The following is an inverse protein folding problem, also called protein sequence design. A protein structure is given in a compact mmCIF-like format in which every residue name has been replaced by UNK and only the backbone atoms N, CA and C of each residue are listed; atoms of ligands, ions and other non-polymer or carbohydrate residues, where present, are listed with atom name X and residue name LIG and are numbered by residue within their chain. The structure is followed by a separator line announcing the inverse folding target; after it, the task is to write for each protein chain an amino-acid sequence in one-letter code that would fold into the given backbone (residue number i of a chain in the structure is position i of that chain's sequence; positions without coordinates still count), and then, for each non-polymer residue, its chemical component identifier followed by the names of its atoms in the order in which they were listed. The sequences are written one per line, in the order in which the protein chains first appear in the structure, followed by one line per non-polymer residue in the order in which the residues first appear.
data_IF_827460709017
#
_entry.id   IF_827460709017
#
_cell.length_a   1.000
_cell.length_b   1.000
_cell.length_c   1.000
_cell.angle_alpha   90.00
_cell.angle_beta   90.00
_cell.angle_gamma   90.00
#
_symmetry.space_group_name_H-M   'P 1'
#
loop_
_entity.id
_entity.type
_entity.pdbx_description
1 polymer ?
#
# COMPACT_ATOMS: atom_id res chain seq x y z
N UNK A 1 -15.45 -16.49 -10.36
CA UNK A 1 -14.47 -15.36 -9.77
C UNK A 1 -13.72 -15.10 -10.71
N UNK A 2 -12.29 -15.81 -10.57
CA UNK A 2 -11.11 -15.59 -11.83
C UNK A 2 -11.56 -16.86 -13.22
N UNK A 3 -10.86 -16.57 -13.82
CA UNK A 3 -10.73 -17.40 -14.94
C UNK A 3 -10.02 -18.55 -14.78
N UNK A 4 -10.60 -19.83 -15.39
CA UNK A 4 -10.69 -21.08 -14.74
C UNK A 4 -10.74 -21.80 -16.35
N UNK A 5 -9.83 -23.26 -16.62
CA UNK A 5 -9.35 -24.00 -17.22
C UNK A 5 -10.93 -25.13 -17.42
N UNK A 6 -11.52 -24.90 -16.38
CA UNK A 6 -13.01 -25.41 -16.64
C UNK A 6 -13.52 -25.16 -17.30
N UNK A 7 -14.02 -23.96 -17.63
CA UNK A 7 -15.41 -23.77 -18.52
C UNK A 7 -14.34 -23.00 -19.79
N UNK A 8 -15.80 -23.19 -20.94
CA UNK A 8 -14.75 -23.09 -22.13
C UNK A 8 -15.31 -21.62 -22.68
N UNK A 9 -16.05 -20.88 -21.87
CA UNK A 9 -16.51 -19.31 -21.70
C UNK A 9 -16.25 -18.01 -20.35
N UNK A 10 -15.39 -17.85 -21.07
CA UNK A 10 -15.10 -16.38 -19.88
C UNK A 10 -15.29 -15.53 -20.14
N UNK A 11 -16.06 -14.66 -20.82
CA UNK A 11 -16.47 -13.95 -21.36
C UNK A 11 -17.14 -12.54 -20.27
N UNK A 12 -16.89 -13.05 -18.85
CA UNK A 12 -17.59 -12.56 -17.63
C UNK A 12 -16.64 -12.55 -16.83
N UNK A 13 -15.56 -12.60 -16.72
CA UNK A 13 -14.85 -12.48 -14.53
C UNK A 13 -14.94 -11.70 -14.43
N UNK A 14 -15.81 -11.94 -13.07
CA UNK A 14 -16.13 -10.54 -12.10
C UNK A 14 -15.46 -10.29 -11.07
N UNK A 15 -14.32 -10.90 -10.47
CA UNK A 15 -13.79 -10.85 -9.41
C UNK A 15 -14.43 -10.38 -8.12
N UNK A 16 -13.57 -9.80 -7.32
CA UNK A 16 -14.33 -10.01 -5.71
C UNK A 16 -15.12 -8.43 -5.99
N UNK A 17 -14.88 -7.45 -6.29
CA UNK A 17 -15.61 -6.76 -6.91
C UNK A 17 -16.83 -7.06 -7.27
N UNK A 18 -17.28 -7.49 -8.10
CA UNK A 18 -18.47 -7.89 -8.91
C UNK A 18 -19.04 -9.13 -8.07
N UNK A 19 -18.34 -9.76 -6.77
CA UNK A 19 -19.34 -10.43 -6.09
C UNK A 19 -19.48 -9.45 -4.90
N UNK A 20 -18.83 -9.11 -4.34
CA UNK A 20 -19.58 -7.79 -3.28
C UNK A 20 -20.57 -6.53 -4.24
N UNK A 21 -21.03 -6.86 -5.65
CA UNK A 21 -22.20 -5.96 -5.89
C UNK A 21 -23.08 -6.86 -5.93
N UNK A 22 -22.81 -8.15 -6.74
CA UNK A 22 -23.71 -9.55 -5.78
C UNK A 22 -24.16 -9.10 -4.81
N UNK A 23 -23.45 -9.63 -3.52
CA UNK A 23 -23.81 -9.63 -2.09
C UNK A 23 -24.54 -8.38 -1.73
N UNK A 24 -24.20 -7.42 -1.91
CA UNK A 24 -24.93 -6.08 -1.67
C UNK A 24 -26.39 -6.47 -2.45
N UNK A 25 -26.70 -6.90 -3.16
CA UNK A 25 -27.71 -6.75 -3.87
C UNK A 25 -28.44 -7.48 -3.69
N UNK A 26 -28.58 -8.48 -3.01
CA UNK A 26 -29.29 -9.86 -1.91
C UNK A 26 -28.60 -9.42 -0.59
N UNK A 27 -28.34 -8.00 -0.21
CA UNK A 27 -27.91 -8.33 1.51
C UNK A 27 -29.40 -8.62 2.14
N UNK A 28 -30.53 -7.86 1.92
CA UNK A 28 -31.93 -8.41 2.65
C UNK A 28 -32.19 -9.96 2.60
N UNK A 29 -31.71 -10.45 1.65
CA UNK A 29 -32.45 -12.16 1.79
C UNK A 29 -31.19 -13.00 2.88
N UNK A 30 -31.18 -12.78 3.92
CA UNK A 30 -30.62 -13.41 4.95
C UNK A 30 -30.80 -15.25 4.88
N UNK A 31 -31.87 -15.80 4.39
CA UNK A 31 -32.38 -16.93 4.25
C UNK A 31 -31.52 -17.67 2.98
N UNK A 32 -31.07 -17.17 2.34
CA UNK A 32 -29.86 -17.52 0.65
C UNK A 32 -28.69 -17.05 1.58
N UNK A 33 -28.12 -18.93 1.36
CA UNK A 33 -26.87 -18.90 1.52
C UNK A 33 -25.97 -19.11 0.32
N UNK A 34 -24.65 -18.44 0.27
CA UNK A 34 -24.01 -17.52 -0.95
C UNK A 34 -22.48 -18.48 -1.03
N UNK A 35 -22.22 -19.03 -2.06
CA UNK A 35 -20.85 -19.28 -2.37
C UNK A 35 -20.50 -18.95 -3.24
N UNK A 36 -19.31 -18.53 -3.86
CA UNK A 36 -18.25 -18.14 -4.39
C UNK A 36 -17.27 -19.25 -5.71
N UNK A 37 -18.02 -19.45 -6.48
CA UNK A 37 -17.20 -20.48 -7.24
C UNK A 37 -16.25 -20.25 -8.65
N UNK A 38 -15.62 -20.37 -9.17
CA UNK A 38 -14.62 -20.45 -10.69
C UNK A 38 -13.28 -20.01 -10.08
N UNK A 39 -12.39 -20.36 -10.61
CA UNK A 39 -10.79 -20.20 -10.00
C UNK A 39 -10.60 -19.58 -9.34
N UNK A 40 -11.09 -20.36 -7.91
CA UNK A 40 -10.38 -20.62 -6.88
C UNK A 40 -9.36 -21.39 -6.55
N UNK A 41 -8.05 -21.39 -5.46
CA UNK A 41 -7.32 -21.82 -5.77
C UNK A 41 -6.83 -21.89 -3.79
N UNK A 42 -5.41 -22.54 -3.86
CA UNK A 42 -4.72 -22.13 -2.06
C UNK A 42 -4.54 -20.60 -2.28
N UNK A 43 -3.72 -20.55 -2.84
CA UNK A 43 -3.46 -18.65 -3.36
C UNK A 43 -4.32 -17.27 -3.06
N UNK A 44 -5.54 -17.98 -3.22
CA UNK A 44 -6.56 -16.99 -3.55
C UNK A 44 -7.64 -16.84 -2.47
N UNK A 45 -7.87 -18.17 -2.27
CA UNK A 45 -9.27 -18.50 -1.31
C UNK A 45 -9.49 -17.61 -0.34
N UNK A 46 -8.60 -16.99 0.64
CA UNK A 46 -8.45 -16.31 1.83
C UNK A 46 -8.77 -14.64 1.45
N UNK A 47 -8.34 -14.47 0.13
CA UNK A 47 -8.61 -13.29 -0.79
C UNK A 47 -9.77 -13.03 -1.32
N UNK A 48 -10.42 -13.62 -1.92
CA UNK A 48 -11.74 -14.84 -2.22
C UNK A 48 -12.86 -14.14 -0.75
N UNK A 49 -12.49 -14.87 0.14
CA UNK A 49 -13.05 -14.93 1.54
C UNK A 49 -13.41 -13.36 1.86
N UNK A 50 -12.11 -12.69 1.80
CA UNK A 50 -12.06 -11.26 2.87
C UNK A 50 -12.46 -10.51 1.93
N UNK A 51 -11.87 -10.21 0.59
CA UNK A 51 -12.12 -9.21 0.02
C UNK A 51 -13.70 -9.36 -0.61
N UNK A 52 -14.47 -10.24 -0.80
CA UNK A 52 -15.57 -10.30 -1.52
C UNK A 52 -16.89 -9.59 -0.43
N UNK A 53 -16.77 -9.33 0.76
CA UNK A 53 -17.64 -9.17 1.45
C UNK A 53 -18.32 -7.88 1.49
N UNK A 54 -19.48 -7.76 1.70
CA UNK A 54 -20.12 -6.47 1.67
C UNK A 54 -20.87 -5.69 3.11
N UNK A 55 -20.80 -4.90 3.37
CA UNK A 55 -21.32 -4.61 5.04
C UNK A 55 -22.37 -5.71 5.95
N UNK A 56 -23.50 -5.90 4.95
CA UNK A 56 -24.60 -6.66 5.56
C UNK A 56 -24.70 -8.02 5.11
N UNK A 57 -23.37 -8.19 4.05
CA UNK A 57 -23.81 -9.66 3.79
C UNK A 57 -22.18 -10.03 3.34
N UNK A 58 -21.85 -11.57 4.11
CA UNK A 58 -20.59 -12.31 3.40
C UNK A 58 -20.75 -13.86 2.58
N UNK A 59 -19.85 -13.91 2.14
CA UNK A 59 -19.90 -15.47 1.86
C UNK A 59 -20.22 -16.85 2.96
N UNK A 60 -20.86 -17.84 2.29
CA UNK A 60 -21.58 -18.61 3.60
C UNK A 60 -20.09 -19.94 3.31
N UNK A 61 -19.70 -19.37 2.09
CA UNK A 61 -18.03 -20.55 1.57
C UNK A 61 -17.83 -20.84 0.35
N UNK A 62 -17.01 -21.26 -0.06
CA UNK A 62 -16.10 -21.64 -1.36
C UNK A 62 -16.62 -22.54 -2.33
N UNK A 63 -17.16 -22.95 -3.22
CA UNK A 63 -16.92 -24.41 -4.48
C UNK A 63 -15.31 -24.34 -5.04
N UNK A 64 -15.08 -25.54 -4.82
CA UNK A 64 -13.65 -25.79 -5.35
C UNK A 64 -14.06 -26.69 -6.27
N UNK A 65 -13.17 -26.72 -7.63
CA UNK A 65 -13.45 -28.07 -8.05
C UNK A 65 -12.08 -28.61 -8.86
N UNK A 66 -10.91 -27.83 -9.60
CA UNK A 66 -9.69 -28.27 -10.17
C UNK A 66 -8.93 -28.27 -8.92
N UNK A 67 -8.67 -27.47 -8.54
CA UNK A 67 -7.83 -27.55 -7.17
C UNK A 67 -7.94 -28.66 -6.18
N UNK A 68 -9.06 -29.50 -5.96
CA UNK A 68 -8.90 -30.38 -5.33
C UNK A 68 -9.14 -31.68 -6.36
N UNK A 69 -9.63 -31.46 -7.19
CA UNK A 69 -10.54 -32.96 -8.21
C UNK A 69 -9.10 -33.15 -8.95
N UNK A 70 -7.82 -32.04 -9.50
CA UNK A 70 -6.49 -32.48 -10.12
C UNK A 70 -5.59 -32.51 -9.49
N UNK A 71 -5.64 -32.15 -7.98
CA UNK A 71 -4.56 -32.53 -7.47
C UNK A 71 -4.05 -34.06 -7.15
N UNK A 72 -2.65 -34.19 -7.18
CA UNK A 72 -1.87 -35.61 -6.53
C UNK A 72 -2.47 -36.16 -5.50
N UNK A 73 -2.79 -35.36 -4.13
CA UNK A 73 -3.17 -35.46 -2.66
C UNK A 73 -4.91 -35.03 -2.40
N UNK A 74 -5.87 -35.21 -3.15
CA UNK A 74 -6.81 -34.68 -2.82
C UNK A 74 -7.37 -34.58 -1.04
N UNK A 75 -7.13 -35.28 -0.42
CA UNK A 75 -7.32 -34.95 0.83
C UNK A 75 -6.55 -34.23 1.43
N UNK A 76 -5.09 -33.66 1.41
CA UNK A 76 -4.40 -33.04 1.68
C UNK A 76 -4.47 -31.79 1.05
N UNK A 77 -4.69 -31.82 -0.45
CA UNK A 77 -5.59 -30.51 -0.55
C UNK A 77 -6.69 -29.96 0.18
N UNK A 78 -7.91 -30.67 0.03
CA UNK A 78 -8.64 -30.37 0.89
C UNK A 78 -9.04 -30.09 2.53
N UNK A 79 -7.86 -30.68 3.32
CA UNK A 79 -7.32 -30.29 4.58
C UNK A 79 -6.91 -28.96 4.48
N UNK A 80 -6.09 -28.56 3.76
CA UNK A 80 -5.23 -27.24 3.43
C UNK A 80 -6.83 -26.44 3.04
N UNK A 81 -7.38 -26.44 2.40
CA UNK A 81 -8.51 -25.33 2.65
C UNK A 81 -9.28 -25.11 3.27
N UNK A 82 -9.54 -26.35 4.12
CA UNK A 82 -10.53 -25.83 5.16
C UNK A 82 -9.49 -25.41 6.21
N UNK A 83 -8.31 -25.44 6.52
CA UNK A 83 -7.72 -24.64 7.12
C UNK A 83 -7.71 -23.02 6.49
N UNK A 84 -7.17 -22.89 5.30
CA UNK A 84 -7.45 -21.58 4.73
C UNK A 84 -8.96 -20.96 5.08
N UNK A 85 -10.14 -21.89 4.77
CA UNK A 85 -11.26 -21.02 4.58
C UNK A 85 -11.57 -20.53 6.41
N UNK A 86 -11.15 -21.33 7.37
CA UNK A 86 -11.31 -20.58 8.95
C UNK A 86 -10.34 -19.38 9.50
N UNK A 87 -9.63 -19.36 8.80
CA UNK A 87 -8.52 -18.80 9.23
C UNK A 87 -8.70 -17.45 8.16
N UNK A 88 -8.87 -16.21 8.96
CA UNK A 88 -8.76 -14.68 8.25
C UNK A 88 -6.82 -15.01 7.64
N UNK A 89 -7.14 -13.95 6.21
CA UNK A 89 -5.91 -14.25 5.70
C UNK A 89 -4.58 -13.29 6.78
N UNK A 90 -3.50 -13.70 6.44
CA UNK A 90 -2.31 -12.91 7.49
C UNK A 90 -2.16 -11.49 6.71
N UNK A 91 -2.68 -11.02 5.93
CA UNK A 91 -2.03 -9.75 5.35
C UNK A 91 -3.97 -8.74 5.93
N UNK A 92 -5.10 -10.01 6.70
CA UNK A 92 -6.14 -9.15 6.83
C UNK A 92 -6.20 -7.59 8.00
N UNK A 93 -7.11 -7.28 8.17
CA UNK A 93 -6.93 -6.30 8.98
C UNK A 93 -8.17 -6.43 10.43
N UNK A 94 -7.67 -6.36 11.34
CA UNK A 94 -8.48 -6.03 12.58
C UNK A 94 -9.10 -4.67 12.32
N UNK A 95 -10.59 -4.08 11.72
CA UNK A 95 -10.91 -3.05 11.62
C UNK A 95 -11.22 -1.96 13.28
N UNK A 96 -10.65 -0.99 13.06
CA UNK A 96 -11.11 -0.39 14.43
C UNK A 96 -12.19 0.59 13.97
N UNK A 97 -13.26 0.49 14.86
CA UNK A 97 -13.89 1.94 14.95
C UNK A 97 -13.41 3.18 14.61
N UNK A 98 -13.88 4.26 14.27
CA UNK A 98 -13.28 5.89 14.49
C UNK A 98 -13.77 6.08 15.72
N UNK A 99 -12.86 6.42 16.72
CA UNK A 99 -12.96 7.05 18.41
C UNK A 99 -13.44 8.33 18.11
N UNK A 100 -14.11 9.03 18.92
CA UNK A 100 -14.60 10.48 19.56
C UNK A 100 -12.94 11.36 18.77
N UNK A 101 -12.63 12.35 18.29
CA UNK A 101 -12.04 12.91 17.83
C UNK A 101 -10.57 12.11 17.00
N UNK A 102 -10.69 10.83 16.54
CA UNK A 102 -9.90 9.76 15.83
C UNK A 102 -8.64 10.63 15.42
N UNK A 103 -8.61 12.22 14.66
CA UNK A 103 -7.42 12.72 14.27
C UNK A 103 -6.38 13.16 15.24
N UNK A 104 -7.00 14.00 16.31
CA UNK A 104 -6.47 14.15 17.69
C UNK A 104 -5.54 12.91 18.57
N UNK A 105 -6.35 11.83 18.45
CA UNK A 105 -5.77 10.60 19.03
C UNK A 105 -4.89 9.90 18.11
N UNK A 106 -4.90 9.85 16.48
CA UNK A 106 -3.86 9.66 16.14
C UNK A 106 -2.58 10.53 15.96
N UNK A 107 -2.71 11.85 16.16
CA UNK A 107 -1.38 12.49 15.96
C UNK A 107 -0.75 12.41 17.60
N UNK A 108 -1.81 12.04 18.24
CA UNK A 108 -0.56 11.61 19.69
C UNK A 108 0.35 10.38 19.52
N UNK A 109 -0.47 9.39 18.68
CA UNK A 109 0.47 8.59 18.91
C UNK A 109 1.30 8.15 17.69
N UNK A 110 1.39 9.17 16.66
CA UNK A 110 2.72 9.09 15.56
C UNK A 110 3.92 9.14 16.35
N UNK A 111 4.79 10.04 17.16
CA UNK A 111 6.21 9.90 17.40
C UNK A 111 6.45 8.92 17.81
N UNK A 112 5.40 7.87 18.41
CA UNK A 112 5.79 6.76 18.84
C UNK A 112 5.89 5.76 17.65
N UNK A 113 5.42 5.68 16.70
CA UNK A 113 5.24 4.63 15.56
C UNK A 113 6.69 5.54 14.77
N UNK A 114 7.04 6.62 14.91
CA UNK A 114 7.92 7.12 14.26
C UNK A 114 9.29 6.37 14.44
N UNK A 115 9.40 6.47 16.51
CA UNK A 115 10.60 5.76 16.78
C UNK A 115 10.44 4.10 16.66
N UNK A 116 9.38 3.51 16.89
CA UNK A 116 9.15 1.87 16.38
C UNK A 116 9.67 1.39 14.87
N UNK A 117 9.02 2.62 14.23
CA UNK A 117 10.30 2.59 12.24
C UNK A 117 11.54 2.63 12.54
N UNK A 118 12.19 4.21 13.49
CA UNK A 118 13.57 4.10 13.14
C UNK A 118 14.31 2.77 13.96
N UNK A 119 13.92 2.26 15.01
CA UNK A 119 13.84 1.34 15.98
C UNK A 119 14.30 -0.38 14.94
N UNK A 120 13.04 -0.26 14.51
CA UNK A 120 12.83 -1.38 13.61
C UNK A 120 13.91 -1.55 12.43
N UNK A 121 14.50 -0.69 11.66
CA UNK A 121 15.12 -0.52 10.53
C UNK A 121 13.98 -2.06 9.74
N UNK A 122 12.98 -1.27 8.96
CA UNK A 122 11.58 -2.41 8.23
C UNK A 122 12.83 -2.54 6.59
N UNK A 123 12.88 -3.42 5.70
CA UNK A 123 13.61 -3.59 5.06
C UNK A 123 11.88 -3.44 3.51
N UNK A 124 12.36 -2.81 2.68
CA UNK A 124 11.55 -2.18 1.54
C UNK A 124 12.13 -3.03 0.05
N UNK A 125 10.82 -3.64 -0.07
CA UNK A 125 11.64 -4.17 -2.04
C UNK A 125 10.90 -3.37 -2.85
N UNK A 126 11.45 -2.67 -3.54
CA UNK A 126 11.27 -1.24 -4.34
C UNK A 126 11.41 -1.76 -5.72
N UNK A 127 10.03 -2.14 -6.74
CA UNK A 127 9.81 -2.57 -7.63
C UNK A 127 9.47 -1.35 -8.64
N UNK A 128 10.37 0.07 -8.72
CA UNK A 128 9.98 1.06 -9.56
C UNK A 128 10.60 1.32 -10.37
N UNK A 129 10.22 2.58 -10.82
CA UNK A 129 10.96 3.39 -12.27
C UNK A 129 12.00 3.72 -12.23
N UNK A 130 13.14 3.71 -13.22
CA UNK A 130 14.45 3.96 -13.33
C UNK A 130 14.52 5.27 -13.10
N UNK A 131 13.24 6.84 -12.90
CA UNK A 131 13.76 7.84 -12.91
C UNK A 131 14.17 8.17 -11.57
N UNK A 132 13.77 7.50 -10.35
CA UNK A 132 13.70 8.13 -9.06
C UNK A 132 14.17 7.11 -8.10
N UNK A 133 15.10 5.54 -9.20
CA UNK A 133 14.98 5.27 -7.94
C UNK A 133 16.25 5.31 -6.61
N UNK A 134 17.35 6.32 -7.80
CA UNK A 134 18.15 6.83 -6.53
C UNK A 134 17.66 8.02 -5.53
N UNK A 135 16.76 8.73 -5.98
CA UNK A 135 16.36 10.00 -5.20
C UNK A 135 15.47 9.12 -3.50
N UNK A 136 14.60 7.64 -4.67
CA UNK A 136 14.06 6.92 -3.42
C UNK A 136 14.95 6.03 -2.56
N UNK A 137 15.93 5.84 -3.07
CA UNK A 137 16.75 4.99 -2.38
C UNK A 137 17.34 6.12 -1.17
N UNK A 138 17.82 7.19 -1.20
CA UNK A 138 18.48 8.17 -0.44
C UNK A 138 17.51 8.66 0.79
N UNK A 139 16.17 8.50 0.01
CA UNK A 139 14.93 9.03 1.29
C UNK A 139 14.92 8.12 2.46
N UNK A 140 15.29 6.47 2.03
CA UNK A 140 14.51 5.52 2.24
C UNK A 140 16.02 5.26 3.54
N UNK A 141 16.87 5.52 3.28
CA UNK A 141 18.30 5.98 3.75
C UNK A 141 18.18 6.86 5.08
N UNK A 142 17.75 8.21 4.64
CA UNK A 142 17.56 9.22 5.53
C UNK A 142 16.50 8.83 6.70
N UNK A 143 15.39 8.47 6.25
CA UNK A 143 14.82 7.56 7.41
C UNK A 143 15.06 6.74 8.31
N UNK A 144 16.09 5.72 7.62
CA UNK A 144 16.29 3.97 7.76
C UNK A 144 17.88 4.42 8.12
N UNK A 145 18.04 3.67 9.76
CA UNK A 145 19.93 3.44 10.34
C UNK A 145 20.10 2.86 9.31
N UNK A 146 21.80 3.11 8.99
CA UNK A 146 22.56 1.95 8.11
C UNK A 146 24.02 2.49 8.93
N UNK A 147 23.57 1.30 10.51
CA UNK A 147 24.65 1.64 11.45
C UNK A 147 26.36 0.75 10.01
N UNK A 148 27.00 2.34 10.34
CA UNK A 148 28.36 1.66 9.38
C UNK A 148 29.03 0.71 10.19
N UNK A 149 29.08 0.44 11.48
CA UNK A 149 30.31 0.12 12.41
C UNK A 149 29.92 -1.76 12.54
N UNK A 150 28.72 -1.67 11.89
CA UNK A 150 28.42 -3.33 11.63
C UNK A 150 28.72 -3.92 10.16
N UNK A 151 28.93 -2.75 9.22
CA UNK A 151 29.18 -3.65 7.87
C UNK A 151 30.68 -4.34 7.58
N UNK A 152 31.47 -3.60 8.26
CA UNK A 152 32.81 -4.41 8.55
C UNK A 152 32.86 -5.78 8.96
N UNK A 153 32.24 -5.94 10.06
CA UNK A 153 32.16 -7.19 10.73
C UNK A 153 30.17 -8.14 9.97
N UNK A 154 29.99 -7.63 9.35
CA UNK A 154 28.79 -9.18 8.68
C UNK A 154 29.63 -10.33 8.26
N UNK A 155 30.60 -10.63 8.17
CA UNK A 155 30.86 -11.81 8.34
C UNK A 155 31.02 -12.91 9.68
N UNK A 156 30.10 -12.00 10.64
CA UNK A 156 30.54 -12.95 11.82
C UNK A 156 28.89 -13.21 12.53
N UNK A 157 27.99 -12.47 11.92
CA UNK A 157 26.36 -12.00 12.81
C UNK A 157 25.67 -13.00 11.59
N UNK A 158 25.81 -13.89 10.58
CA UNK A 158 25.02 -14.37 10.45
C UNK A 158 23.53 -14.75 10.84
N UNK A 159 23.33 -14.84 12.52
CA UNK A 159 22.74 -15.39 13.42
C UNK A 159 21.70 -14.29 13.84
N UNK A 160 21.81 -12.76 13.56
CA UNK A 160 21.21 -11.90 14.08
C UNK A 160 20.30 -10.94 12.83
N UNK A 161 19.19 -11.39 13.06
CA UNK A 161 18.32 -11.60 11.68
C UNK A 161 17.61 -10.10 11.84
N UNK A 162 18.12 -8.99 11.98
CA UNK A 162 17.61 -7.52 12.17
C UNK A 162 19.08 -6.65 12.08
N UNK A 163 20.04 -6.63 11.18
CA UNK A 163 20.96 -5.66 10.29
C UNK A 163 20.60 -5.08 9.38
N UNK A 164 19.96 -3.71 9.57
CA UNK A 164 19.83 -2.55 8.87
C UNK A 164 19.20 -2.99 7.57
N UNK A 165 17.91 -2.26 7.49
CA UNK A 165 17.32 -2.16 6.54
C UNK A 165 18.06 -1.12 5.17
N UNK A 166 18.17 -1.84 4.18
CA UNK A 166 18.50 -0.93 2.77
C UNK A 166 17.28 -0.76 2.31
N UNK A 167 17.00 -0.08 1.18
CA UNK A 167 16.06 -0.12 0.28
C UNK A 167 16.61 -1.16 -0.79
N UNK A 168 16.18 -2.30 -1.22
CA UNK A 168 16.51 -3.10 -2.61
C UNK A 168 15.75 -2.58 -3.70
N UNK A 169 16.52 -2.27 -4.68
CA UNK A 169 15.71 -2.01 -6.33
C UNK A 169 15.90 -2.92 -6.98
N UNK A 170 14.89 -4.26 -6.72
CA UNK A 170 15.00 -5.45 -7.14
C UNK A 170 13.68 -5.47 -8.75
N UNK A 171 13.82 -5.69 -9.74
CA UNK A 171 12.54 -5.57 -10.53
C UNK A 171 12.38 -7.44 -10.68
N UNK A 172 13.02 -8.31 -10.46
CA UNK A 172 12.92 -9.30 -11.31
C UNK A 172 11.96 -10.17 -10.16
N UNK A 173 11.00 -10.67 -10.92
CA UNK A 173 9.53 -11.20 -9.82
C UNK A 173 10.49 -12.54 -9.54
N UNK A 174 11.02 -13.47 -9.97
CA UNK A 174 11.97 -14.76 -9.67
C UNK A 174 12.47 -14.56 -8.17
N UNK A 175 13.15 -13.34 -7.79
CA UNK A 175 13.75 -13.34 -6.49
C UNK A 175 13.22 -12.80 -5.71
N UNK A 176 11.70 -12.47 -5.70
CA UNK A 176 10.87 -11.82 -4.68
C UNK A 176 10.06 -12.85 -3.53
N UNK A 177 10.49 -14.32 -3.80
CA UNK A 177 10.30 -15.42 -2.60
C UNK A 177 11.63 -15.10 -1.93
N UNK A 178 12.58 -14.69 -2.46
CA UNK A 178 13.48 -15.07 -1.22
C UNK A 178 13.72 -13.93 -0.64
N UNK A 179 13.68 -12.39 -1.14
CA UNK A 179 13.36 -11.23 -0.38
C UNK A 179 12.16 -11.15 0.30
N UNK A 180 11.18 -11.62 0.06
CA UNK A 180 9.73 -12.12 1.21
C UNK A 180 10.17 -12.29 2.42
N UNK A 181 11.43 -13.54 2.15
CA UNK A 181 11.80 -14.05 3.55
C UNK A 181 12.40 -13.12 4.74
N UNK A 182 12.83 -11.76 4.34
CA UNK A 182 13.78 -10.80 5.23
C UNK A 182 12.29 -9.47 6.26
N UNK A 183 11.39 -10.80 5.63
CA UNK A 183 10.26 -9.83 6.96
C UNK A 183 10.23 -8.26 6.73
N UNK A 184 10.52 -7.61 5.27
CA UNK A 184 10.03 -6.50 4.76
C UNK A 184 8.77 -6.26 4.31
N UNK A 185 8.34 -5.07 3.51
CA UNK A 185 7.34 -4.59 2.77
C UNK A 185 7.98 -4.72 0.82
N UNK A 186 6.80 -4.78 0.00
CA UNK A 186 7.26 -4.70 -0.81
C UNK A 186 6.18 -3.13 -1.69
N UNK A 187 7.12 -2.51 -2.49
CA UNK A 187 6.19 -1.54 -3.44
C UNK A 187 6.00 -1.67 -5.32
N UNK A 188 5.35 -2.16 -5.19
CA UNK A 188 5.09 -2.02 -6.92
C UNK A 188 4.51 -0.81 -7.38
N UNK A 189 5.48 0.10 -8.10
CA UNK A 189 5.21 1.32 -8.98
C UNK A 189 5.47 0.93 -10.85
N UNK A 190 4.22 1.32 -11.01
CA UNK A 190 3.75 1.31 -12.53
C UNK A 190 4.59 2.22 -13.82
N UNK A 191 5.48 2.83 -12.92
CA UNK A 191 6.35 4.08 -14.24
C UNK A 191 6.96 3.82 -14.82
N UNK A 192 7.62 2.57 -15.25
CA UNK A 192 8.50 1.99 -16.00
C UNK A 192 7.96 0.78 -16.32
N UNK A 193 6.49 0.71 -17.06
CA UNK A 193 6.02 -0.37 -17.53
C UNK A 193 6.70 -0.98 -18.41
N UNK A 194 7.22 -2.26 -18.66
CA UNK A 194 7.77 -3.35 -19.97
C UNK A 194 6.83 -4.39 -20.39
N UNK A 195 7.63 -5.20 -21.32
CA UNK A 195 6.57 -6.41 -21.72
C UNK A 195 6.35 -7.34 -20.12
N UNK A 196 7.51 -7.26 -19.53
CA UNK A 196 7.27 -8.74 -18.43
C UNK A 196 7.10 -7.91 -17.14
N UNK A 197 7.00 -6.36 -17.09
CA UNK A 197 6.55 -6.07 -15.70
C UNK A 197 5.02 -6.38 -14.91
N UNK A 198 4.06 -6.58 -15.42
CA UNK A 198 3.11 -7.47 -14.83
C UNK A 198 3.09 -8.60 -14.72
N UNK A 199 3.84 -9.34 -15.12
CA UNK A 199 4.36 -11.03 -14.56
C UNK A 199 4.95 -10.69 -13.67
N UNK A 200 6.40 -10.11 -13.58
CA UNK A 200 7.06 -9.63 -12.52
C UNK A 200 6.75 -9.45 -10.75
N UNK A 201 5.55 -8.42 -11.18
CA UNK A 201 4.58 -7.73 -10.21
C UNK A 201 3.70 -9.14 -9.46
N UNK A 202 3.05 -10.02 -10.45
CA UNK A 202 1.55 -10.46 -9.95
C UNK A 202 3.01 -11.79 -9.13
N UNK A 203 4.36 -12.19 -9.43
CA UNK A 203 4.81 -13.15 -8.92
C UNK A 203 5.51 -12.29 -7.57
N UNK A 204 6.32 -11.36 -7.21
CA UNK A 204 6.20 -10.11 -5.90
C UNK A 204 5.20 -10.32 -5.28
N UNK A 205 3.97 -10.18 -5.70
CA UNK A 205 2.78 -9.79 -5.04
C UNK A 205 2.06 -10.97 -4.75
N UNK A 206 2.45 -12.11 -5.15
CA UNK A 206 2.12 -13.60 -4.82
C UNK A 206 2.89 -13.78 -3.29
N UNK A 207 4.32 -13.94 -3.30
CA UNK A 207 5.33 -14.38 -2.50
C UNK A 207 5.29 -13.36 -1.40
N UNK A 208 4.71 -11.79 -1.66
CA UNK A 208 4.99 -11.04 -0.03
C UNK A 208 3.50 -11.25 0.63
N UNK A 209 1.93 -11.63 -0.27
CA UNK A 209 0.76 -11.99 0.24
C UNK A 209 1.12 -13.26 1.04
N UNK A 210 1.74 -14.12 0.57
CA UNK A 210 1.75 -15.40 1.36
C UNK A 210 2.62 -15.34 2.55
N UNK A 211 3.19 -14.61 2.67
CA UNK A 211 3.91 -14.56 3.92
C UNK A 211 3.19 -13.59 4.98
N UNK A 212 1.98 -12.45 4.41
CA UNK A 212 1.45 -11.76 5.16
C UNK A 212 2.50 -10.16 5.14
N UNK A 213 3.25 -10.50 4.32
CA UNK A 213 4.10 -9.24 4.75
C UNK A 213 3.27 -7.53 3.60
N UNK A 214 3.48 -6.44 4.15
CA UNK A 214 2.82 -5.29 3.46
C UNK A 214 2.99 -5.08 2.27
N UNK A 215 2.11 -5.04 1.16
CA UNK A 215 1.90 -4.28 -0.48
C UNK A 215 2.24 -2.80 -0.44
N UNK A 216 1.95 -2.38 -1.31
CA UNK A 216 2.26 -1.13 -1.74
C UNK A 216 2.15 -1.11 -2.95
N UNK A 217 0.84 -0.36 -3.54
CA UNK A 217 0.50 -0.18 -4.84
C UNK A 217 1.02 1.53 -4.87
N UNK A 218 1.72 1.27 -6.15
CA UNK A 218 1.69 2.95 -6.84
C UNK A 218 1.62 2.63 -8.36
N UNK A 219 -0.05 2.90 -8.69
CA UNK A 219 -0.32 2.98 -10.36
C UNK A 219 -0.05 4.66 -11.31
N UNK A 220 0.93 4.68 -10.83
CA UNK A 220 2.05 5.77 -11.70
C UNK A 220 1.00 5.80 -13.11
N UNK A 221 0.57 6.63 -13.39
CA UNK A 221 0.32 7.23 -14.65
C UNK A 221 -1.06 6.32 -15.44
N UNK A 222 -1.18 5.30 -14.30
CA UNK A 222 -2.61 4.66 -14.45
C UNK A 222 -3.90 5.21 -15.92
N UNK A 223 -4.23 6.26 -15.90
CA UNK A 223 -5.03 6.95 -16.67
C UNK A 223 -4.88 6.51 -18.07
N UNK A 224 -3.30 6.84 -18.31
CA UNK A 224 -2.67 7.45 -19.28
C UNK A 224 -3.04 6.69 -20.90
N UNK A 225 -3.01 5.43 -20.70
CA UNK A 225 -2.50 4.73 -21.62
C UNK A 225 -3.58 3.39 -21.21
N UNK A 226 -4.14 2.77 -22.35
CA UNK A 226 -4.57 1.25 -22.37
C UNK A 226 -4.36 0.43 -21.70
N UNK A 227 -2.88 0.25 -21.86
CA UNK A 227 -1.91 -0.75 -21.64
C UNK A 227 -1.77 -0.59 -19.82
N UNK A 228 -1.82 0.45 -19.18
CA UNK A 228 -1.79 0.94 -17.78
C UNK A 228 -2.80 0.90 -17.00
N UNK A 229 -4.11 1.07 -18.14
CA UNK A 229 -5.27 0.27 -17.43
C UNK A 229 -5.68 -1.14 -17.27
N UNK A 230 -5.31 -2.10 -18.66
CA UNK A 230 -5.10 -3.25 -18.56
C UNK A 230 -4.12 -4.03 -17.50
N UNK A 231 -3.11 -3.21 -16.66
CA UNK A 231 -2.34 -3.61 -15.89
C UNK A 231 -2.88 -3.47 -14.56
N UNK A 232 -3.25 -2.34 -14.30
CA UNK A 232 -4.26 -2.06 -12.92
C UNK A 232 -5.18 -2.87 -12.75
N UNK A 233 -6.19 -3.24 -13.68
CA UNK A 233 -6.78 -4.66 -13.62
C UNK A 233 -6.46 -5.86 -13.29
N UNK A 234 -5.36 -6.21 -14.09
CA UNK A 234 -4.75 -7.40 -13.85
C UNK A 234 -3.97 -7.13 -12.62
N UNK A 235 -3.40 -6.47 -11.79
CA UNK A 235 -2.22 -6.39 -10.94
C UNK A 235 -3.69 -6.42 -9.29
N UNK A 236 -4.86 -5.70 -9.79
CA UNK A 236 -5.94 -5.48 -8.63
C UNK A 236 -6.70 -6.86 -8.71
N UNK A 237 -6.66 -7.97 -9.63
CA UNK A 237 -7.36 -9.09 -9.67
C UNK A 237 -6.43 -10.12 -8.78
N UNK A 238 -5.38 -9.81 -9.80
CA UNK A 238 -3.74 -10.79 -9.38
C UNK A 238 -3.25 -10.85 -7.44
N UNK A 239 -3.65 -10.09 -6.70
CA UNK A 239 -3.87 -10.28 -5.23
C UNK A 239 -3.87 -8.82 -4.47
N UNK A 240 -3.08 -9.07 -3.37
CA UNK A 240 -4.35 -7.67 -2.31
C UNK A 240 -2.80 -6.97 -2.08
N UNK A 241 -2.99 -5.86 -1.97
CA UNK A 241 -2.49 -4.30 -1.70
C UNK A 241 -3.08 -4.10 0.13
N UNK A 242 -2.20 -3.49 0.51
CA UNK A 242 -2.01 -3.15 2.00
C UNK A 242 -2.28 -1.79 1.44
N UNK A 243 -1.53 -0.97 1.23
CA UNK A 243 -2.25 0.25 0.77
C UNK A 243 -2.38 1.15 -0.77
N UNK A 244 -2.83 1.18 -1.47
CA UNK A 244 -3.19 2.08 -2.81
C UNK A 244 -2.79 3.30 -2.43
N UNK A 245 -1.69 3.78 -2.92
CA UNK A 245 -1.38 5.46 -2.98
C UNK A 245 -1.32 5.97 -4.60
N UNK A 246 -2.06 7.10 -4.58
CA UNK A 246 -1.94 8.04 -6.01
C UNK A 246 -2.76 9.11 -5.74
N UNK A 247 -2.60 9.99 -7.21
CA UNK A 247 -3.21 11.56 -6.64
C UNK A 247 -4.39 11.16 -7.28
N UNK A 248 -5.59 12.32 -7.29
CA UNK A 248 -6.79 12.00 -7.79
C UNK A 248 -7.09 11.53 -8.96
N UNK A 249 -6.13 11.15 -10.12
CA UNK A 249 -6.84 10.72 -11.51
C UNK A 249 -6.38 9.19 -11.39
N UNK A 250 -5.05 8.74 -10.91
CA UNK A 250 -4.94 7.59 -10.53
C UNK A 250 -5.61 6.91 -9.43
N UNK A 251 -6.06 7.75 -8.83
CA UNK A 251 -7.03 6.64 -7.81
C UNK A 251 -8.70 6.83 -8.11
N UNK A 252 -8.96 7.72 -9.36
CA UNK A 252 -9.94 7.24 -9.74
C UNK A 252 -10.20 6.34 -11.31
N UNK A 253 -9.06 6.25 -11.60
CA UNK A 253 -8.49 5.14 -12.55
C UNK A 253 -9.17 3.54 -11.74
N UNK A 254 -8.12 3.57 -10.76
CA UNK A 254 -8.10 2.26 -10.02
C UNK A 254 -10.01 2.10 -9.02
N UNK A 255 -10.14 2.98 -9.01
CA UNK A 255 -12.06 2.98 -8.65
C UNK A 255 -12.57 2.80 -9.86
N UNK A 256 -12.36 2.72 -11.48
CA UNK A 256 -13.21 2.05 -12.42
C UNK A 256 -14.11 2.97 -12.91
N UNK A 257 -14.35 4.38 -12.48
CA UNK A 257 -14.58 5.80 -12.83
C UNK A 257 -13.67 6.10 -14.04
N UNK A 258 -14.17 6.59 -15.35
CA UNK A 258 -13.86 6.67 -16.60
C UNK A 258 -13.14 8.37 -16.06
N UNK A 259 -12.20 8.34 -15.66
CA UNK A 259 -12.09 9.52 -15.78
C UNK A 259 -11.40 9.98 -17.27
N UNK A 260 -10.81 11.43 -17.31
CA UNK A 260 -10.34 11.77 -18.89
C UNK A 260 -8.97 11.36 -18.55
N UNK A 261 -8.41 11.42 -20.22
CA UNK A 261 -7.32 10.76 -19.81
C UNK A 261 -5.95 11.83 -19.56
N UNK A 262 -5.21 11.54 -18.70
CA UNK A 262 -4.39 12.67 -17.77
C UNK A 262 -3.29 12.71 -19.08
N UNK A 263 -2.96 13.52 -19.53
CA UNK A 263 -1.53 13.69 -19.94
C UNK A 263 -0.61 13.63 -19.32
N UNK A 264 0.26 12.23 -19.19
CA UNK A 264 1.10 11.65 -18.61
C UNK A 264 1.51 10.99 -17.37
N UNK A 265 2.32 11.77 -16.08
CA UNK A 265 2.68 11.16 -14.89
C UNK A 265 2.30 12.10 -13.73
N UNK A 266 1.85 13.81 -14.57
CA UNK A 266 1.66 14.59 -13.83
C UNK A 266 -0.02 14.96 -13.33
N UNK A 267 -0.16 15.46 -12.29
CA UNK A 267 -0.93 16.01 -11.41
C UNK A 267 -1.62 16.72 -12.15
N UNK A 268 -2.72 16.41 -13.04
CA UNK A 268 -4.06 17.72 -13.91
C UNK A 268 -4.46 17.98 -12.72
N UNK A 269 -4.96 19.87 -12.97
CA UNK A 269 -6.38 20.40 -11.91
C UNK A 269 -7.08 19.24 -11.85
N UNK A 270 -6.91 19.48 -10.16
CA UNK A 270 -8.41 18.69 -9.87
C UNK A 270 -9.77 19.43 -10.10
N UNK A 271 -10.51 18.36 -10.18
CA UNK A 271 -11.94 18.22 -10.41
C UNK A 271 -12.80 17.79 -9.85
N UNK A 272 -12.31 17.66 -8.61
CA UNK A 272 -13.31 16.90 -7.22
C UNK A 272 -12.82 18.00 -5.84
N UNK A 273 -13.99 18.20 -5.42
CA UNK A 273 -14.13 19.08 -4.15
C UNK A 273 -13.25 17.95 -2.75
N UNK A 274 -13.25 18.65 -1.38
CA UNK A 274 -12.38 17.92 -0.88
C UNK A 274 -13.10 16.67 -0.13
N UNK A 275 -14.54 17.41 -0.43
CA UNK A 275 -15.90 16.03 0.31
C UNK A 275 -15.80 14.84 -0.89
N UNK A 276 -15.49 15.46 -1.79
CA UNK A 276 -15.96 14.03 -2.43
C UNK A 276 -14.63 13.11 -3.33
N UNK A 277 -13.25 14.11 -2.64
CA UNK A 277 -12.01 13.61 -2.97
C UNK A 277 -12.11 12.06 -1.51
N UNK A 278 -12.73 12.34 -0.09
CA UNK A 278 -13.00 12.06 1.03
C UNK A 278 -13.71 10.77 0.39
N UNK A 279 -14.41 11.04 -0.03
CA UNK A 279 -15.27 9.68 -0.39
C UNK A 279 -14.80 8.90 -1.46
N UNK A 280 -14.33 9.18 -2.05
CA UNK A 280 -13.63 8.63 -3.49
C UNK A 280 -12.53 7.19 -2.75
N UNK A 281 -11.36 8.17 -1.47
CA UNK A 281 -10.45 7.67 -1.13
C UNK A 281 -11.00 6.53 0.25
N UNK A 282 -12.26 6.93 0.93
CA UNK A 282 -12.84 5.83 1.77
C UNK A 282 -13.72 4.86 0.84
N UNK A 283 -14.60 4.95 -0.06
CA UNK A 283 -15.06 3.81 -0.78
C UNK A 283 -14.54 3.25 -1.97
N UNK A 284 -13.38 3.78 -1.84
CA UNK A 284 -12.42 2.56 -2.97
C UNK A 284 -11.58 1.55 -1.35
N UNK A 285 -11.07 2.46 -0.42
CA UNK A 285 -10.44 1.36 0.61
C UNK A 285 -11.49 0.63 1.05
N UNK A 286 -12.67 1.04 1.28
CA UNK A 286 -13.78 0.31 1.66
C UNK A 286 -14.48 -1.14 0.70
N UNK A 287 -13.99 -0.47 -0.37
CA UNK A 287 -13.96 -2.06 -1.62
C UNK A 287 -13.24 -2.73 -1.66
N UNK A 288 -11.74 -2.06 -1.53
CA UNK A 288 -10.63 -2.99 -1.69
C UNK A 288 -10.36 -3.71 -0.13
N UNK A 289 -10.89 -3.29 1.34
CA UNK A 289 -10.55 -3.45 2.20
C UNK A 289 -9.27 -3.61 2.41
N UNK A 290 -8.67 -1.98 2.34
CA UNK A 290 -7.20 -1.57 2.30
C UNK A 290 -7.26 -0.25 2.54
N UNK A 291 -5.52 0.63 2.80
CA UNK A 291 -5.82 1.52 3.17
C UNK A 291 -5.62 2.43 1.52
N UNK A 292 -6.45 3.35 1.68
CA UNK A 292 -6.03 4.20 0.56
C UNK A 292 -5.35 5.97 0.75
N UNK A 293 -4.09 6.47 -0.11
CA UNK A 293 -3.45 7.13 0.12
C UNK A 293 -4.04 8.47 -1.20
N UNK A 294 -4.73 9.51 -1.37
CA UNK A 294 -5.31 10.35 -2.41
C UNK A 294 -4.21 11.86 -2.06
N UNK A 295 -3.00 11.80 -2.98
CA UNK A 295 -2.20 12.65 -2.63
C UNK A 295 -2.51 14.47 -3.20
N UNK A 296 -2.11 15.51 -2.83
CA UNK A 296 -2.15 16.62 -3.38
C UNK A 296 -1.65 17.76 -2.55
N UNK A 297 -2.49 18.39 -3.20
CA UNK A 297 -2.00 20.12 -1.93
C UNK A 297 -2.82 19.60 -0.66
N UNK A 298 -3.68 18.86 -0.75
CA UNK A 298 -4.52 18.02 0.31
C UNK A 298 -4.39 16.71 0.35
N UNK A 299 -3.62 16.06 1.23
CA UNK A 299 -3.72 14.34 1.29
C UNK A 299 -5.24 13.72 1.80
N UNK A 300 -5.40 13.16 1.29
CA UNK A 300 -6.70 12.27 1.85
C UNK A 300 -6.59 10.73 2.35
N UNK A 301 -6.75 10.38 3.27
CA UNK A 301 -6.02 9.09 3.89
C UNK A 301 -7.35 8.70 4.66
N UNK A 302 -7.55 7.08 4.07
CA UNK A 302 -8.77 6.07 4.29
C UNK A 302 -8.59 4.67 4.51
N UNK A 303 -8.64 4.21 5.44
CA UNK A 303 -8.98 2.83 5.56
C UNK A 303 -10.64 2.06 5.05
N UNK A 304 -11.52 3.05 4.82
CA UNK A 304 -12.28 2.31 4.51
C UNK A 304 -13.68 2.96 5.58
N UNK A 305 -13.23 2.97 6.66
CA UNK A 305 -13.82 3.18 8.11
C UNK A 305 -13.91 4.78 8.29
N UNK A 306 -12.37 5.21 9.02
CA UNK A 306 -11.74 6.58 9.15
C UNK A 306 -11.51 7.17 7.72
N UNK A 307 -11.81 8.10 8.13
CA UNK A 307 -11.45 9.28 7.18
C UNK A 307 -10.69 10.74 7.42
N UNK A 308 -9.50 10.48 7.27
CA UNK A 308 -8.40 11.88 7.97
C UNK A 308 -7.93 12.85 6.55
N UNK A 309 -8.04 13.97 6.37
CA UNK A 309 -7.18 14.56 5.44
C UNK A 309 -5.86 15.80 6.49
N UNK A 310 -4.36 15.51 5.28
CA UNK A 310 -3.39 16.17 5.75
C UNK A 310 -3.39 17.46 5.28
N UNK A 311 -2.84 18.23 5.94
CA UNK A 311 -2.71 19.36 5.50
C UNK A 311 -1.09 20.06 5.27
N UNK A 312 0.08 19.11 5.83
CA UNK A 312 1.03 19.77 5.81
C UNK A 312 2.02 18.95 4.28
N UNK A 313 2.79 19.89 4.45
CA UNK A 313 4.05 19.83 3.19
C UNK A 313 4.62 20.79 2.56
N UNK A 314 4.78 21.11 1.31
CA UNK A 314 5.66 22.17 0.80
C UNK A 314 5.23 21.86 -0.35
N UNK A 315 5.12 23.09 -1.52
CA UNK A 315 4.58 23.04 -2.97
C UNK A 315 6.33 22.45 -3.90
N UNK A 316 7.34 22.49 -2.92
CA UNK A 316 8.55 21.88 -3.80
C UNK A 316 8.45 20.50 -4.02
N UNK A 317 7.80 19.63 -3.49
CA UNK A 317 7.61 18.57 -3.52
C UNK A 317 7.20 18.35 -4.71
N UNK A 318 5.89 19.11 -5.35
CA UNK A 318 5.44 18.86 -6.57
C UNK A 318 6.51 19.53 -8.00
N UNK A 319 7.71 19.84 -7.78
CA UNK A 319 8.38 19.92 -8.41
C UNK A 319 9.71 19.41 -8.08
N UNK A 320 10.02 18.52 -7.41
CA UNK A 320 11.13 17.55 -7.97
C UNK A 320 10.40 16.27 -8.11
N UNK A 321 11.29 15.47 -9.20
CA UNK A 321 10.91 14.08 -9.97
C UNK A 321 10.93 13.30 -8.38
N UNK A 322 9.66 11.91 -8.68
CA UNK A 322 9.90 11.18 -7.37
C UNK A 322 9.75 11.37 -6.11
N UNK A 323 9.43 12.53 -5.32
CA UNK A 323 8.79 12.78 -4.08
C UNK A 323 7.42 11.66 -4.02
N UNK A 324 6.62 12.21 -4.99
CA UNK A 324 5.20 11.22 -4.62
C UNK A 324 4.94 9.56 -4.68
N UNK A 325 6.58 8.84 -5.53
CA UNK A 325 6.58 7.43 -5.21
C UNK A 325 7.67 7.49 -4.04
N UNK A 326 8.91 8.02 -4.07
CA UNK A 326 9.04 8.10 -2.04
C UNK A 326 7.79 7.67 -1.20
N UNK A 327 7.03 8.50 -1.02
CA UNK A 327 5.93 8.01 0.09
C UNK A 327 5.63 6.93 0.06
N UNK A 328 5.45 6.07 -1.00
CA UNK A 328 5.09 4.77 -1.14
C UNK A 328 6.87 3.69 -0.54
N UNK A 329 7.85 3.91 -0.78
CA UNK A 329 8.55 3.31 0.18
C UNK A 329 8.32 3.32 1.36
N UNK A 330 8.51 4.94 2.14
CA UNK A 330 8.06 5.06 3.05
C UNK A 330 6.62 4.40 4.02
N UNK A 331 6.06 4.54 2.94
CA UNK A 331 4.69 3.99 3.47
C UNK A 331 5.03 2.36 3.53
N UNK A 332 5.28 1.84 3.14
CA UNK A 332 6.13 0.28 3.50
C UNK A 332 6.92 -0.09 4.69
N UNK A 333 8.11 1.02 4.94
CA UNK A 333 8.56 1.35 6.04
C UNK A 333 7.75 1.19 6.98
N UNK A 334 6.89 2.03 7.33
CA UNK A 334 5.71 2.36 8.18
C UNK A 334 4.85 0.79 9.07
N UNK A 335 4.19 0.38 7.41
CA UNK A 335 3.42 -0.82 7.27
C UNK A 335 3.98 -1.76 7.89
N UNK A 336 5.68 -2.04 7.75
CA UNK A 336 6.16 -3.16 8.12
C UNK A 336 6.37 -2.53 9.93
N UNK A 337 6.92 -1.67 10.24
CA UNK A 337 7.12 -1.26 11.90
C UNK A 337 5.63 -1.34 12.36
N UNK A 338 4.69 -0.86 11.96
CA UNK A 338 3.20 -1.25 12.53
C UNK A 338 2.70 -1.92 11.98
N UNK A 339 2.05 -3.06 12.05
CA UNK A 339 0.88 -3.98 10.69
C UNK A 339 -0.23 -3.71 11.75
N UNK A 340 -0.57 -3.41 12.96
CA UNK A 340 -1.71 -3.28 13.93
C UNK A 340 -2.69 -1.91 13.07
N UNK A 341 -2.17 -1.30 12.92
CA UNK A 341 -2.97 -0.43 12.02
C UNK A 341 -2.62 0.62 11.16
N UNK A 342 -2.81 -0.02 10.00
CA UNK A 342 -1.93 0.43 8.63
C UNK A 342 -2.38 2.13 8.46
N UNK A 343 -3.68 2.33 8.68
CA UNK A 343 -3.46 3.90 8.46
C UNK A 343 -3.03 4.65 9.37
N UNK A 344 -2.37 4.62 10.70
CA UNK A 344 -1.92 5.24 11.49
C UNK A 344 -0.23 5.30 11.11
N UNK A 345 -0.33 3.40 11.17
CA UNK A 345 1.34 3.74 10.22
C UNK A 345 1.58 4.91 8.61
N UNK A 346 0.61 4.61 8.28
CA UNK A 346 0.68 5.21 7.10
C UNK A 346 1.02 6.77 6.92
N UNK A 347 0.03 7.66 7.94
CA UNK A 347 -0.20 8.77 8.57
C UNK A 347 0.99 9.06 9.09
N UNK A 348 1.58 8.23 10.04
CA UNK A 348 2.70 8.60 10.36
C UNK A 348 4.33 9.02 9.56
N UNK A 349 4.48 8.32 8.71
CA UNK A 349 5.24 8.36 7.30
C UNK A 349 4.96 9.56 6.86
N UNK A 350 3.71 9.70 6.47
CA UNK A 350 3.16 11.21 5.65
C UNK A 350 3.85 12.41 6.80
N UNK A 351 3.21 12.10 7.66
CA UNK A 351 3.69 13.95 8.78
C UNK A 351 5.17 13.52 8.92
N UNK A 352 6.11 12.70 9.15
CA UNK A 352 7.61 12.58 8.73
C UNK A 352 7.76 13.11 7.66
N UNK A 353 7.40 12.89 6.82
CA UNK A 353 8.01 13.59 5.12
C UNK A 353 7.79 14.35 5.08
N UNK A 354 6.62 14.82 5.32
CA UNK A 354 6.23 16.38 5.04
C UNK A 354 5.96 17.90 5.72
N UNK A 355 6.43 16.90 7.08
CA UNK A 355 7.24 18.45 7.87
C UNK A 355 8.47 18.44 7.58
N UNK A 356 9.25 17.63 7.38
CA UNK A 356 10.83 17.14 6.81
C UNK A 356 10.65 18.48 5.77
N UNK A 357 9.72 18.38 4.87
CA UNK A 357 9.55 19.11 3.40
C UNK A 357 9.16 20.52 3.84
N UNK A 358 8.30 20.64 4.89
CA UNK A 358 8.50 22.31 5.39
C UNK A 358 9.62 22.81 6.23
N UNK A 359 10.49 22.04 7.10
CA UNK A 359 11.11 22.81 7.47
C UNK A 359 12.33 23.09 6.41
N UNK A 360 12.74 21.91 5.69
CA UNK A 360 13.78 22.33 4.59
C UNK A 360 13.23 23.30 3.79
N UNK A 361 12.43 23.55 3.08
CA UNK A 361 11.86 24.85 3.11
C UNK A 361 11.61 26.09 3.53
N UNK A 362 12.18 26.08 5.01
CA UNK A 362 12.28 27.18 5.53
C UNK A 362 13.37 27.57 5.63
N UNK A 363 14.61 27.00 5.31
CA UNK A 363 15.75 27.34 5.34
C UNK A 363 16.41 28.25 4.25
N UNK A 364 16.95 29.16 4.70
CA UNK A 364 17.22 30.70 3.99
C UNK A 364 18.01 30.36 2.72
N UNK A 365 18.81 29.32 2.97
CA UNK A 365 19.79 28.86 1.62
C UNK A 365 19.06 28.09 0.57
N UNK A 366 17.36 27.68 0.58
CA UNK A 366 16.94 26.96 -0.32
C UNK A 366 16.17 27.84 -1.04
N UNK A 367 16.55 27.73 -2.43
CA UNK A 367 15.97 28.90 -3.08
C UNK A 367 15.55 28.41 -3.95
N UNK A 368 15.12 27.15 -4.54
CA UNK A 368 14.16 26.25 -5.37
C UNK A 368 14.51 25.02 -5.39
N UNK A 369 14.15 24.28 -6.33
CA UNK A 369 13.51 22.64 -6.38
C UNK A 369 15.05 22.27 -6.39
N UNK A 370 16.16 22.42 -6.66
CA UNK A 370 17.77 21.62 -6.56
C UNK A 370 18.31 22.04 -5.30
N UNK A 371 18.12 23.14 -4.36
CA UNK A 371 18.78 23.05 -3.12
C UNK A 371 17.73 22.65 -2.42
N UNK A 372 16.35 22.52 -2.82
CA UNK A 372 15.32 21.63 -1.65
C UNK A 372 15.77 20.63 -1.44
N UNK A 373 16.37 19.41 -2.27
CA UNK A 373 16.45 17.97 -2.22
C UNK A 373 17.59 17.66 -1.58
N UNK A 374 18.56 18.43 -1.64
CA UNK A 374 19.71 18.17 -0.72
C UNK A 374 18.83 18.33 0.93
N UNK A 375 18.58 19.77 1.68
CA UNK A 375 17.62 20.36 2.75
C UNK A 375 16.68 19.42 2.84
N UNK A 376 15.77 18.87 2.10
CA UNK A 376 15.20 17.93 2.75
C UNK A 376 15.47 16.51 2.81
N UNK A 377 16.54 15.89 2.42
CA UNK A 377 16.86 14.48 3.34
C UNK A 377 18.01 14.83 4.03
N UNK A 378 18.73 15.83 4.33
CA UNK A 378 18.49 17.09 5.42
C UNK A 378 18.10 16.68 6.90
N UNK A 379 17.03 16.61 6.33
CA UNK A 379 15.78 17.64 7.65
C UNK A 379 15.38 15.94 7.86
N UNK A 380 15.29 15.07 7.04
CA UNK A 380 14.77 13.38 6.97
C UNK A 380 15.45 12.87 7.62
N UNK A 381 17.05 12.88 7.47
CA UNK A 381 17.61 12.48 8.83
C UNK A 381 17.88 13.12 10.54
N UNK A 382 17.47 14.33 10.08
CA UNK A 382 17.39 15.28 11.52
C UNK A 382 16.62 14.72 12.27
N UNK A 383 14.89 14.63 11.88
CA UNK A 383 14.03 14.39 12.04
C UNK A 383 14.27 12.56 12.29
N UNK A 384 15.03 11.59 11.64
CA UNK A 384 15.06 10.37 12.18
C UNK A 384 16.12 10.15 13.65
N UNK A 385 16.81 11.39 13.90
CA UNK A 385 18.51 11.37 14.47
C UNK A 385 17.78 11.86 15.85
N UNK A 386 16.71 13.01 15.67
CA UNK A 386 15.87 12.97 17.01
C UNK A 386 14.92 12.20 17.24
N UNK A 387 14.38 11.74 16.65
CA UNK A 387 12.93 10.57 17.42
C UNK A 387 13.85 9.41 17.90
N UNK A 388 14.96 8.54 17.33
CA UNK A 388 15.80 7.78 17.67
C UNK A 388 16.39 8.43 19.21
N UNK A 389 16.76 9.04 19.59
CA UNK A 389 16.90 9.89 20.75
C UNK A 389 16.01 10.19 22.17
N UNK A 390 14.65 9.68 21.25
CA UNK A 390 13.13 10.23 22.03
C UNK A 390 12.97 11.77 22.03
N UNK A 391 13.52 12.33 21.21
CA UNK A 391 13.45 14.24 20.94
C UNK A 391 12.06 14.36 19.74
N UNK A 392 11.21 14.53 20.35
CA UNK A 392 9.50 14.53 19.93
C UNK A 392 9.27 16.04 18.93
N UNK A 393 10.03 17.03 19.48
CA UNK A 393 10.52 18.44 19.01
C UNK A 393 10.19 18.70 17.88
N UNK A 394 10.30 17.89 16.79
CA UNK A 394 10.08 17.94 15.12
C UNK A 394 8.64 18.24 14.96
N UNK A 395 7.88 17.22 15.96
CA UNK A 395 6.27 17.29 15.68
C UNK A 395 5.40 17.97 16.34
N UNK A 396 5.70 18.88 17.58
CA UNK A 396 4.72 19.33 18.77
C UNK A 396 4.24 20.40 17.75
N UNK A 397 2.94 20.76 17.78
CA UNK A 397 2.22 21.38 16.99
C UNK A 397 2.25 21.94 15.48
N UNK A 398 2.73 20.86 14.71
CA UNK A 398 3.07 21.00 13.40
C UNK A 398 2.09 20.23 12.88
N UNK A 399 1.39 19.18 13.23
CA UNK A 399 0.27 17.88 12.69
C UNK A 399 -0.50 19.34 12.03
N UNK A 400 -0.88 19.24 10.82
CA UNK A 400 -2.10 19.85 10.21
C UNK A 400 -3.20 18.56 9.83
N UNK A 401 -3.44 18.01 10.51
CA UNK A 401 -4.81 16.65 10.19
C UNK A 401 -6.11 17.42 10.66
N UNK A 402 -7.39 16.83 10.20
CA UNK A 402 -8.41 17.31 10.22
C UNK A 402 -9.31 15.73 9.64
N UNK A 403 -10.28 15.51 10.79
CA UNK A 403 -11.20 14.39 10.35
C UNK A 403 -11.88 14.70 9.59
N UNK A 404 -12.41 13.92 8.40
CA UNK A 404 -13.26 14.20 7.10
C UNK A 404 -14.84 13.35 7.55
N UNK A 405 -15.90 14.06 7.62
CA UNK A 405 -16.79 13.80 7.74
C UNK A 405 -17.55 13.13 6.57
N UNK A 406 -17.58 11.75 6.22
CA UNK A 406 -18.31 11.27 4.66
C UNK A 406 -19.24 10.12 4.73
#
# INVERSE_FOLDING_TARGET
MFATPTKTNTKSVIGTVGTQAILSAISDATNVATVSIGGINHSNVQRVMYQSQSPNKSLDGVAIVSAIMAADDPKASTEEFAKLIKSPPAFALNPRSARVNEAEALIEEVPEIVRKMVEAHPFVHNMINFVVVNFVANVALSMCVFHYYLCVIARFFANHRRSGASPIMAPYGEEAPDLARLDGSLLINMGTLNGDSVSNYLKALQAYNARGAPVVYDPVGAAATEIRRNAVSTLLAGGYFDLVKGNEGEIRQVWGSNAEQQRGVDSGPSTLNGQQKARLARDLARRERNVVLMTGAVDYLSDGERVIAVENGHHYLGQVTGTGCAIGTISGCFLTAHRSDKLLAVLSGILMYEIAAENAASKEYVRGPGSFVPAFLDELYAIRTAAAKGDDSWFVGRARVHDVKV
#
